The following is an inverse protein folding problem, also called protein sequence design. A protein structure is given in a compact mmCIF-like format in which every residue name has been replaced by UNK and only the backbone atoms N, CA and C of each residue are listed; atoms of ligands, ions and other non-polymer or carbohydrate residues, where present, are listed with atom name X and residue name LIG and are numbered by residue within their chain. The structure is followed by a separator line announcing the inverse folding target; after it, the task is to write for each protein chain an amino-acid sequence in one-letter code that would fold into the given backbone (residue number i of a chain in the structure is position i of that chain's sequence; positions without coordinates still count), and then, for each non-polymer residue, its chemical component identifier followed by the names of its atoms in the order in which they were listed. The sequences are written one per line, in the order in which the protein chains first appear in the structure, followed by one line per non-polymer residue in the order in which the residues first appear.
data_IF_944105985455
#
_entry.id   IF_944105985455
#
_cell.length_a   1.000
_cell.length_b   1.000
_cell.length_c   1.000
_cell.angle_alpha   90.00
_cell.angle_beta   90.00
_cell.angle_gamma   90.00
#
_symmetry.space_group_name_H-M   'P 1'
#
loop_
_entity.id
_entity.type
_entity.pdbx_description
1 polymer ?
#
# COMPACT_ATOMS: atom_id res chain seq x y z
N UNK A 1 -8.30 -0.78 16.60
CA UNK A 1 -8.98 -1.37 15.86
C UNK A 1 -10.13 0.05 15.74
N UNK A 2 -10.88 0.31 17.02
CA UNK A 2 -12.07 1.10 16.42
C UNK A 2 -11.95 2.55 16.05
N UNK A 3 -10.80 3.58 16.70
CA UNK A 3 -10.80 4.92 15.91
C UNK A 3 -9.97 4.56 14.92
N UNK A 4 -9.13 3.47 14.20
CA UNK A 4 -7.77 3.51 13.32
C UNK A 4 -8.30 2.75 12.16
N UNK A 5 -9.59 1.91 12.19
CA UNK A 5 -10.44 1.33 11.27
C UNK A 5 -11.63 1.31 11.18
N UNK A 6 -12.10 1.35 12.30
CA UNK A 6 -13.81 1.18 12.21
C UNK A 6 -14.16 2.22 11.96
N UNK A 7 -13.75 3.50 12.82
CA UNK A 7 -14.55 4.94 12.67
C UNK A 7 -14.16 5.08 10.81
N UNK A 8 -12.82 4.72 10.42
CA UNK A 8 -12.60 4.92 9.11
C UNK A 8 -13.21 4.63 8.13
N UNK A 9 -13.79 3.27 8.09
CA UNK A 9 -14.86 2.24 7.53
C UNK A 9 -15.81 3.20 7.63
N UNK A 10 -16.60 3.24 8.66
CA UNK A 10 -18.03 4.41 8.46
C UNK A 10 -18.03 5.43 8.22
N UNK A 11 -17.47 5.86 8.49
CA UNK A 11 -17.18 7.31 8.27
C UNK A 11 -18.33 7.82 6.53
N UNK A 12 -18.95 8.64 6.84
CA UNK A 12 -19.87 8.89 5.27
C UNK A 12 -18.60 9.78 4.94
N UNK A 13 -19.47 10.18 3.48
CA UNK A 13 -18.58 10.84 2.32
C UNK A 13 -18.49 12.33 3.12
N UNK A 14 -17.46 12.90 2.90
CA UNK A 14 -17.37 14.47 3.75
C UNK A 14 -18.39 15.36 3.34
N UNK A 15 -19.10 15.98 4.32
CA UNK A 15 -20.62 16.30 4.45
C UNK A 15 -21.62 15.51 4.38
N UNK A 16 -21.84 14.23 3.82
CA UNK A 16 -22.81 13.11 3.58
C UNK A 16 -23.27 12.95 5.20
N UNK A 17 -24.63 12.44 5.17
CA UNK A 17 -25.14 11.83 6.29
C UNK A 17 -24.82 10.13 6.51
N UNK A 18 -24.42 9.78 7.63
CA UNK A 18 -24.20 8.29 8.07
C UNK A 18 -25.42 7.59 8.32
N UNK A 19 -25.30 6.32 7.83
CA UNK A 19 -26.38 5.37 8.05
C UNK A 19 -26.75 5.44 9.10
N UNK A 20 -28.16 5.72 9.49
CA UNK A 20 -28.79 5.35 11.06
C UNK A 20 -28.18 4.37 11.38
N UNK A 21 -28.61 2.71 11.07
CA UNK A 21 -28.12 1.74 11.63
C UNK A 21 -26.59 1.88 11.61
N UNK A 22 -25.56 1.86 10.85
CA UNK A 22 -24.24 1.97 11.21
C UNK A 22 -23.98 3.40 12.79
N UNK A 23 -24.80 4.24 12.69
CA UNK A 23 -24.72 5.26 13.57
C UNK A 23 -24.83 4.33 15.13
N UNK A 24 -25.75 4.33 15.14
CA UNK A 24 -26.76 3.55 16.57
C UNK A 24 -25.20 2.20 16.67
N UNK A 25 -25.12 1.65 15.75
CA UNK A 25 -24.18 0.44 16.08
C UNK A 25 -22.72 0.74 17.05
N UNK A 26 -22.01 1.81 15.51
CA UNK A 26 -21.27 2.82 16.58
C UNK A 26 -21.00 3.41 17.31
N UNK A 27 -22.42 3.83 18.06
CA UNK A 27 -22.61 4.66 19.62
C UNK A 27 -22.26 3.48 20.47
N UNK A 28 -23.39 2.02 20.56
CA UNK A 28 -22.80 1.11 21.06
C UNK A 28 -22.03 0.51 21.17
N UNK A 29 -20.85 0.04 20.47
CA UNK A 29 -19.76 -0.12 20.40
C UNK A 29 -18.53 1.08 21.32
N UNK A 30 -18.65 2.21 21.16
CA UNK A 30 -18.41 3.47 22.03
C UNK A 30 -18.65 3.72 23.60
N UNK A 31 -19.73 2.78 23.62
CA UNK A 31 -20.69 2.48 25.12
C UNK A 31 -19.89 1.54 25.73
N UNK A 32 -19.64 -0.04 25.41
CA UNK A 32 -18.86 -0.52 25.21
C UNK A 32 -17.32 -0.91 25.83
N UNK A 33 -16.96 0.15 25.10
CA UNK A 33 -15.77 0.72 24.75
C UNK A 33 -15.21 1.08 26.42
N UNK A 34 -16.11 2.75 26.71
CA UNK A 34 -16.35 3.14 28.36
C UNK A 34 -16.53 2.57 29.19
N UNK A 35 -16.65 0.91 29.18
CA UNK A 35 -17.49 -0.03 30.29
C UNK A 35 -15.69 -0.42 30.68
N UNK A 36 -15.38 -0.86 29.79
CA UNK A 36 -14.30 -1.37 29.74
C UNK A 36 -12.81 -0.94 30.11
N UNK A 37 -12.83 0.51 29.61
CA UNK A 37 -11.89 1.11 29.86
C UNK A 37 -11.84 1.65 31.46
N UNK A 38 -13.51 1.81 31.82
CA UNK A 38 -13.53 2.54 33.04
C UNK A 38 -12.68 2.44 34.51
N UNK A 39 -12.26 1.04 34.65
CA UNK A 39 -11.74 0.96 35.89
C UNK A 39 -9.96 1.62 35.69
N UNK A 40 -9.41 1.97 34.24
CA UNK A 40 -8.39 2.82 34.55
C UNK A 40 -8.56 4.46 33.75
N UNK A 41 -9.88 4.69 33.17
CA UNK A 41 -10.02 5.94 33.24
C UNK A 41 -10.92 6.55 33.86
N UNK A 42 -11.64 6.76 35.46
CA UNK A 42 -13.17 6.67 35.32
C UNK A 42 -13.26 7.84 35.51
N UNK A 43 -12.41 9.05 35.67
CA UNK A 43 -13.38 10.37 35.70
C UNK A 43 -13.64 10.87 34.34
N UNK A 44 -12.48 10.32 32.95
CA UNK A 44 -13.07 10.62 31.81
C UNK A 44 -14.10 9.87 30.81
N UNK A 45 -14.30 8.42 31.71
CA UNK A 45 -15.24 7.67 30.84
C UNK A 45 -16.65 8.02 31.90
N UNK A 46 -16.07 8.28 32.68
CA UNK A 46 -18.08 8.73 33.69
C UNK A 46 -18.40 10.09 32.54
N UNK A 47 -17.75 11.30 32.79
CA UNK A 47 -18.17 12.11 32.02
C UNK A 47 -18.66 11.87 30.58
N UNK A 48 -17.72 10.83 29.44
CA UNK A 48 -18.63 10.52 28.30
C UNK A 48 -20.10 10.38 28.54
N UNK A 49 -19.71 8.90 29.80
CA UNK A 49 -20.88 8.03 30.14
C UNK A 49 -22.40 8.49 29.73
N UNK A 50 -22.25 9.99 30.39
CA UNK A 50 -23.77 11.47 30.71
C UNK A 50 -23.27 12.15 29.62
N UNK A 51 -22.67 11.85 28.64
CA UNK A 51 -22.85 12.70 27.02
C UNK A 51 -24.30 12.88 26.38
N UNK A 52 -24.93 13.76 25.61
CA UNK A 52 -25.93 12.99 25.04
C UNK A 52 -25.74 12.43 24.15
N UNK A 53 -24.94 12.47 23.55
CA UNK A 53 -24.64 11.17 22.37
C UNK A 53 -25.37 9.76 22.51
N UNK A 54 -25.19 9.61 23.99
CA UNK A 54 -25.79 8.37 24.91
C UNK A 54 -27.19 8.17 25.05
N UNK A 55 -28.10 9.78 24.76
CA UNK A 55 -28.88 9.58 25.59
C UNK A 55 -29.16 10.16 26.98
N UNK A 56 -30.48 10.46 27.57
CA UNK A 56 -30.57 11.03 28.97
C UNK A 56 -30.39 9.90 29.69
N UNK A 57 -29.32 10.36 30.86
CA UNK A 57 -29.20 9.43 31.47
C UNK A 57 -29.49 9.89 33.09
N UNK A 58 -30.40 9.26 34.08
CA UNK A 58 -30.54 9.56 35.25
C UNK A 58 -29.10 9.71 35.69
N UNK A 59 -28.95 10.74 37.27
CA UNK A 59 -27.55 11.14 38.18
C UNK A 59 -26.86 9.48 38.80
N UNK A 60 -27.70 8.47 38.50
CA UNK A 60 -27.62 7.34 39.39
C UNK A 60 -27.06 6.12 38.33
N UNK A 61 -27.10 6.78 37.03
CA UNK A 61 -26.83 5.48 36.21
C UNK A 61 -25.34 5.93 35.43
N UNK A 62 -24.79 5.59 36.19
CA UNK A 62 -23.31 5.74 36.29
C UNK A 62 -22.42 4.82 36.02
N UNK A 63 -21.36 4.97 34.49
CA UNK A 63 -20.17 3.81 34.11
C UNK A 63 -19.98 2.70 34.99
N UNK A 64 -19.69 3.63 36.47
CA UNK A 64 -19.24 2.47 37.54
C UNK A 64 -20.09 1.18 37.90
N UNK A 65 -21.39 1.11 37.62
CA UNK A 65 -22.41 0.14 37.54
C UNK A 65 -22.86 -0.46 36.50
N UNK A 66 -22.01 -0.49 35.56
CA UNK A 66 -22.38 -0.66 34.36
C UNK A 66 -22.39 -1.99 34.01
N UNK A 67 -22.66 -3.16 33.15
CA UNK A 67 -22.49 -4.40 33.34
C UNK A 67 -21.43 -4.55 32.23
N UNK A 68 -20.43 -5.00 32.21
CA UNK A 68 -19.77 -5.30 31.34
C UNK A 68 -20.16 -6.12 30.05
N UNK A 69 -19.20 -5.74 28.86
CA UNK A 69 -20.06 -6.37 27.63
C UNK A 69 -19.84 -7.73 27.60
N UNK A 70 -20.75 -9.03 27.02
CA UNK A 70 -20.67 -10.23 26.66
C UNK A 70 -19.60 -10.55 25.76
N UNK A 71 -18.44 -10.61 25.75
CA UNK A 71 -17.58 -11.21 24.40
C UNK A 71 -18.22 -12.75 24.11
N UNK A 72 -18.60 -13.56 24.80
CA UNK A 72 -19.31 -14.79 24.63
C UNK A 72 -20.07 -14.77 23.13
N UNK A 73 -20.36 -14.18 22.87
CA UNK A 73 -21.52 -13.96 21.18
C UNK A 73 -20.48 -13.58 20.34
N UNK A 74 -19.42 -13.20 20.13
CA UNK A 74 -18.77 -13.12 19.18
C UNK A 74 -17.87 -14.30 18.45
N UNK A 75 -18.55 -14.64 17.65
CA UNK A 75 -18.20 -16.23 16.84
C UNK A 75 -18.01 -15.97 15.09
N UNK A 76 -18.34 -14.82 14.78
CA UNK A 76 -17.97 -14.74 13.12
C UNK A 76 -16.38 -14.90 12.93
N UNK A 77 -15.60 -15.98 13.32
CA UNK A 77 -14.08 -15.64 12.85
C UNK A 77 -13.44 -16.11 11.68
N UNK A 78 -14.44 -16.04 10.29
CA UNK A 78 -14.70 -16.03 8.85
C UNK A 78 -14.12 -14.62 8.79
N UNK A 79 -15.09 -13.42 9.02
CA UNK A 79 -15.55 -12.33 9.08
C UNK A 79 -14.24 -11.49 9.92
N UNK A 80 -13.73 -12.33 11.00
CA UNK A 80 -12.31 -11.55 11.43
C UNK A 80 -11.31 -11.67 10.42
N UNK A 81 -10.74 -13.00 10.07
CA UNK A 81 -10.02 -13.54 9.20
C UNK A 81 -9.80 -12.38 8.36
N UNK A 82 -11.19 -12.23 6.96
CA UNK A 82 -11.47 -11.34 5.98
C UNK A 82 -10.95 -10.30 6.42
N UNK A 83 -11.74 -9.38 7.40
CA UNK A 83 -11.29 -7.90 7.52
C UNK A 83 -9.76 -7.73 7.87
N UNK A 84 -8.91 -8.62 8.38
CA UNK A 84 -7.37 -8.33 8.70
C UNK A 84 -6.94 -8.46 7.22
N UNK A 85 -7.65 -9.63 6.32
CA UNK A 85 -6.94 -9.34 4.59
C UNK A 85 -7.34 -8.42 4.15
N UNK A 86 -8.31 -7.78 4.41
CA UNK A 86 -9.14 -6.07 3.91
C UNK A 86 -7.95 -5.52 4.33
N UNK A 87 -8.06 -4.93 5.58
CA UNK A 87 -6.69 -4.05 6.25
C UNK A 87 -5.09 -3.99 5.98
N UNK A 88 -5.09 -5.87 5.17
CA UNK A 88 -3.45 -5.61 4.81
C UNK A 88 -3.37 -5.10 3.35
N UNK A 89 -4.18 -5.22 2.89
CA UNK A 89 -4.90 -4.89 1.15
C UNK A 89 -4.45 -3.34 1.04
N UNK A 90 -5.35 -2.66 2.14
CA UNK A 90 -5.35 -1.13 2.13
C UNK A 90 -3.82 -0.53 2.62
N UNK A 91 -2.92 -1.59 3.56
CA UNK A 91 -1.69 -1.22 4.17
C UNK A 91 -0.92 -1.07 3.15
N UNK A 92 -0.65 -2.30 2.32
CA UNK A 92 -0.17 -2.77 1.24
C UNK A 92 -0.01 -1.23 -0.18
N UNK A 93 -1.05 -0.78 -0.33
CA UNK A 93 -1.59 0.17 -1.27
C UNK A 93 -1.05 1.37 -1.03
N UNK A 94 -1.28 1.65 0.58
CA UNK A 94 -0.56 2.82 0.94
C UNK A 94 0.82 2.84 1.33
N UNK A 95 1.37 1.62 1.25
CA UNK A 95 2.85 1.57 0.91
C UNK A 95 3.36 1.63 -0.03
N UNK A 96 2.38 0.73 -1.35
CA UNK A 96 2.90 1.28 -2.65
C UNK A 96 2.85 3.10 -3.09
N UNK A 97 2.01 3.64 -2.69
CA UNK A 97 2.03 4.69 -2.67
C UNK A 97 2.76 5.32 -2.47
N UNK A 98 3.41 5.32 -1.02
CA UNK A 98 4.61 5.99 -0.07
C UNK A 98 5.87 5.60 -1.13
N UNK A 99 6.09 4.64 -1.49
CA UNK A 99 7.42 3.98 -1.88
C UNK A 99 7.20 4.29 -3.03
N UNK A 100 6.11 4.79 -4.12
CA UNK A 100 6.16 5.14 -5.62
C UNK A 100 5.71 6.73 -5.61
N UNK A 101 6.14 7.57 -4.31
CA UNK A 101 5.62 8.82 -4.33
C UNK A 101 4.34 9.19 -4.46
N UNK A 102 3.49 8.52 -4.93
CA UNK A 102 2.05 8.53 -5.27
C UNK A 102 1.30 9.61 -4.01
N UNK A 103 0.53 10.92 -5.04
CA UNK A 103 -0.08 11.79 -3.96
C UNK A 103 -1.51 10.80 -3.34
N UNK A 104 -1.77 10.44 -2.39
CA UNK A 104 -2.62 10.45 -1.81
C UNK A 104 -4.00 10.71 -2.23
N UNK A 105 -4.53 12.07 -3.06
CA UNK A 105 -5.39 12.33 -3.81
C UNK A 105 -5.56 11.69 -5.20
N UNK A 106 -4.21 11.11 -5.56
CA UNK A 106 -4.64 10.28 -6.74
C UNK A 106 -5.20 8.94 -6.93
N UNK A 107 -6.37 8.69 -7.50
CA UNK A 107 -6.94 7.54 -7.89
C UNK A 107 -6.12 6.48 -8.14
N UNK A 108 -6.41 5.37 -7.78
CA UNK A 108 -5.59 4.24 -8.84
C UNK A 108 -6.89 3.07 -9.06
N UNK A 109 -6.47 2.48 -10.17
CA UNK A 109 -7.07 0.99 -10.07
C UNK A 109 -6.71 -0.02 -9.29
N UNK A 110 -7.06 -1.16 -8.99
CA UNK A 110 -6.74 -2.01 -8.59
C UNK A 110 -7.29 -3.47 -8.84
N UNK A 111 -6.26 -4.43 -9.63
CA UNK A 111 -6.75 -5.65 -9.78
C UNK A 111 -6.21 -6.70 -8.86
N UNK A 112 -7.25 -8.25 -9.04
CA UNK A 112 -6.63 -9.06 -8.07
C UNK A 112 -7.28 -10.64 -9.21
N UNK A 113 -6.12 -11.05 -8.72
CA UNK A 113 -6.01 -12.64 -8.80
C UNK A 113 -6.53 -13.51 -7.62
N UNK A 114 -7.48 -13.71 -7.90
CA UNK A 114 -8.27 -14.55 -6.69
C UNK A 114 -8.08 -16.28 -6.71
N UNK A 115 -6.98 -16.44 -5.19
CA UNK A 115 -6.49 -18.18 -5.17
C UNK A 115 -7.25 -18.34 -3.51
N UNK A 116 -7.81 -17.34 -2.55
CA UNK A 116 -8.73 -17.26 -1.64
C UNK A 116 -10.46 -17.55 -2.15
N UNK A 117 -11.20 -17.51 -0.66
CA UNK A 117 -12.44 -17.96 -1.15
C UNK A 117 -13.00 -16.32 -0.62
N UNK A 118 -12.42 -15.37 -0.57
CA UNK A 118 -12.73 -14.10 0.01
C UNK A 118 -13.77 -13.42 -1.20
N UNK A 119 -14.84 -12.72 -0.56
CA UNK A 119 -15.73 -12.09 -1.65
C UNK A 119 -15.37 -10.70 -1.44
N UNK A 120 -13.97 -10.39 -2.35
CA UNK A 120 -13.68 -8.84 -2.07
C UNK A 120 -14.83 -7.95 -2.82
N UNK A 121 -16.05 -8.05 -3.32
CA UNK A 121 -16.64 -7.46 -4.13
C UNK A 121 -17.46 -6.97 -2.96
N UNK A 122 -17.98 -7.66 -1.44
CA UNK A 122 -18.89 -7.58 -0.33
C UNK A 122 -17.67 -6.73 0.55
N UNK A 123 -16.39 -6.31 0.31
CA UNK A 123 -15.43 -5.14 0.96
C UNK A 123 -15.07 -3.97 -0.20
N UNK A 124 -15.65 -4.08 -1.49
CA UNK A 124 -14.78 -3.57 -2.37
C UNK A 124 -15.50 -1.38 -2.37
N UNK A 125 -16.41 -1.16 -0.78
CA UNK A 125 -16.65 -0.13 -0.69
C UNK A 125 -15.62 0.63 0.10
N UNK A 126 -15.19 -0.43 1.11
CA UNK A 126 -14.34 0.04 1.92
C UNK A 126 -12.66 0.24 1.07
N UNK A 127 -12.33 -0.73 0.48
CA UNK A 127 -11.31 -0.62 -0.09
C UNK A 127 -10.95 0.65 -0.94
N UNK A 128 -12.00 0.61 -1.72
CA UNK A 128 -12.10 2.32 -2.55
C UNK A 128 -11.86 3.56 -1.97
N UNK A 129 -12.88 3.00 -0.89
CA UNK A 129 -12.68 5.02 0.17
C UNK A 129 -11.63 4.77 1.01
N UNK A 130 -10.97 4.04 1.44
CA UNK A 130 -9.85 4.08 2.54
C UNK A 130 -8.30 3.79 1.79
N UNK A 131 -8.38 3.10 0.19
CA UNK A 131 -6.97 3.24 -0.70
C UNK A 131 -7.00 4.04 -1.59
N UNK A 132 -8.27 4.96 -1.71
CA UNK A 132 -8.79 5.80 -2.56
C UNK A 132 -8.52 5.13 -4.04
N UNK A 133 -9.14 3.60 -4.14
CA UNK A 133 -9.28 2.74 -5.69
C UNK A 133 -10.68 3.65 -6.28
N UNK A 134 -10.64 3.59 -7.51
CA UNK A 134 -12.16 3.86 -8.30
C UNK A 134 -12.34 2.69 -8.74
N UNK A 135 -11.65 1.49 -9.22
CA UNK A 135 -11.70 0.24 -9.93
C UNK A 135 -11.44 -0.96 -9.22
N UNK A 136 -12.04 -2.05 -9.04
CA UNK A 136 -11.64 -3.54 -8.42
C UNK A 136 -11.74 -5.15 -9.57
N UNK A 137 -11.10 -4.98 -10.51
CA UNK A 137 -10.75 -5.49 -11.74
C UNK A 137 -10.66 -7.19 -11.32
N UNK A 138 -11.34 -8.28 -11.75
CA UNK A 138 -10.82 -9.24 -11.35
C UNK A 138 -10.09 -9.97 -12.54
N UNK A 139 -9.13 -10.23 -12.54
CA UNK A 139 -8.25 -11.45 -13.32
C UNK A 139 -7.29 -13.10 -13.37
N UNK A 140 -7.14 -13.44 -14.46
CA UNK A 140 -6.79 -14.88 -13.83
C UNK A 140 -5.30 -15.13 -14.28
N UNK A 141 -4.80 -14.11 -15.34
CA UNK A 141 -3.10 -14.20 -15.17
C UNK A 141 -2.34 -13.29 -14.61
N UNK A 142 -1.58 -13.35 -14.38
CA UNK A 142 -0.32 -12.06 -14.12
C UNK A 142 -0.82 -10.83 -14.86
N UNK A 143 -0.37 -9.69 -14.67
CA UNK A 143 -0.28 -8.64 -15.13
C UNK A 143 1.31 -7.80 -15.54
N UNK A 144 1.41 -7.77 -16.48
CA UNK A 144 3.32 -7.23 -16.63
C UNK A 144 3.31 -5.39 -16.26
N UNK A 145 4.51 -5.01 -16.12
CA UNK A 145 3.99 -3.52 -16.41
C UNK A 145 3.17 -2.92 -14.80
N UNK A 146 2.96 -3.48 -13.54
CA UNK A 146 2.69 -3.26 -12.68
C UNK A 146 3.24 -3.78 -10.95
N UNK A 147 2.92 -3.13 -10.44
CA UNK A 147 3.16 -3.38 -9.03
C UNK A 147 2.50 -4.22 -8.38
N UNK A 148 3.03 -5.95 -8.00
CA UNK A 148 2.56 -6.44 -7.35
C UNK A 148 2.75 -6.91 -5.82
N UNK A 149 1.76 -6.90 -5.51
CA UNK A 149 1.64 -7.53 -3.81
C UNK A 149 0.95 -8.48 -3.55
N UNK A 150 0.84 -9.14 -2.38
CA UNK A 150 0.19 -10.08 -2.14
C UNK A 150 -0.47 -9.99 -0.52
N UNK A 151 -1.40 -10.04 -0.94
CA UNK A 151 -2.07 -10.08 0.67
C UNK A 151 -3.39 -11.57 1.02
N UNK A 152 -2.93 -11.86 2.28
CA UNK A 152 -3.74 -13.35 2.07
C UNK A 152 -2.55 -14.49 1.49
N UNK A 153 -4.09 -15.03 0.63
CA UNK A 153 -3.02 -15.86 -0.74
C UNK A 153 -3.39 -15.21 -2.21
N UNK A 154 -4.02 -14.19 -2.14
CA UNK A 154 -4.61 -13.51 -3.17
C UNK A 154 -3.58 -12.42 -3.66
N UNK A 155 -3.41 -12.60 -5.31
CA UNK A 155 -2.24 -11.69 -5.53
C UNK A 155 -2.62 -9.87 -6.49
N UNK A 156 -2.82 -8.77 -6.22
CA UNK A 156 -2.89 -7.63 -6.36
C UNK A 156 -2.00 -6.76 -7.03
N UNK A 157 -2.58 -6.49 -7.74
CA UNK A 157 -1.95 -5.55 -9.21
C UNK A 157 -2.01 -4.07 -8.90
N UNK A 158 -1.23 -3.18 -9.16
CA UNK A 158 -1.29 -1.47 -9.81
C UNK A 158 -1.24 -1.64 -10.49
N UNK A 159 -1.41 -0.78 -11.86
CA UNK A 159 -0.64 -0.62 -12.85
C UNK A 159 -0.62 0.97 -12.19
N UNK A 160 0.96 1.29 -12.62
CA UNK A 160 0.95 2.85 -12.59
C UNK A 160 1.03 3.01 -13.45
N UNK A 161 0.10 3.89 -14.14
CA UNK A 161 0.08 5.32 -15.03
C UNK A 161 1.02 5.83 -14.30
N UNK A 162 2.65 5.68 -15.26
CA UNK A 162 3.84 6.30 -14.57
C UNK A 162 3.54 8.31 -14.99
N UNK A 163 3.57 8.93 -14.04
CA UNK A 163 3.33 9.79 -13.60
C UNK A 163 5.16 10.00 -13.55
N UNK A 164 5.81 9.53 -13.99
CA UNK A 164 7.41 9.43 -14.56
C UNK A 164 6.87 10.84 -15.23
N UNK A 165 7.65 11.89 -14.77
CA UNK A 165 8.25 12.83 -15.42
C UNK A 165 8.63 12.00 -16.82
N UNK A 166 8.22 11.03 -17.85
CA UNK A 166 9.14 10.78 -19.23
C UNK A 166 9.97 11.62 -19.61
N UNK A 167 9.99 13.13 -19.97
CA UNK A 167 10.97 13.56 -19.69
C UNK A 167 12.30 13.54 -18.57
N UNK A 168 11.80 13.45 -17.74
CA UNK A 168 12.78 13.13 -16.40
C UNK A 168 13.29 12.09 -16.31
N UNK A 169 13.31 10.84 -16.58
CA UNK A 169 13.09 9.53 -16.26
C UNK A 169 14.05 9.09 -18.10
N UNK A 170 13.87 9.86 -19.24
CA UNK A 170 14.43 10.08 -20.30
C UNK A 170 15.77 10.69 -20.14
N UNK A 171 15.23 11.99 -19.58
CA UNK A 171 17.09 12.57 -19.17
C UNK A 171 17.93 11.66 -18.33
N UNK A 172 17.09 11.07 -17.07
CA UNK A 172 18.16 10.05 -15.97
C UNK A 172 18.69 8.97 -17.07
N UNK A 173 18.03 8.13 -18.09
CA UNK A 173 17.88 7.13 -18.87
C UNK A 173 19.44 7.75 -19.39
N UNK A 174 19.20 8.99 -20.07
CA UNK A 174 20.00 9.10 -21.07
C UNK A 174 21.73 9.64 -20.62
N UNK A 175 21.27 10.59 -19.66
CA UNK A 175 23.01 10.87 -18.96
C UNK A 175 23.16 9.57 -18.33
N UNK A 176 22.74 8.48 -17.89
CA UNK A 176 23.72 7.15 -17.67
C UNK A 176 23.70 6.54 -18.93
N UNK A 177 23.37 6.49 -20.13
CA UNK A 177 24.10 5.70 -21.20
C UNK A 177 25.06 6.57 -21.79
N UNK A 178 25.10 8.37 -21.90
CA UNK A 178 26.37 8.88 -21.93
C UNK A 178 27.26 8.45 -20.96
N UNK A 179 27.42 8.44 -19.80
CA UNK A 179 28.03 8.08 -18.73
C UNK A 179 29.01 7.00 -19.10
N UNK A 180 27.94 5.98 -19.33
CA UNK A 180 28.15 4.20 -19.75
C UNK A 180 28.99 4.57 -21.49
N UNK A 181 28.50 5.29 -22.05
CA UNK A 181 29.25 5.43 -23.28
C UNK A 181 30.95 6.30 -23.42
N UNK A 182 30.72 7.60 -22.00
CA UNK A 182 31.97 7.80 -21.66
C UNK A 182 33.21 6.89 -21.28
N UNK A 183 32.86 6.24 -20.37
CA UNK A 183 33.46 5.11 -19.91
C UNK A 183 33.77 3.79 -20.77
N UNK A 184 32.94 3.50 -21.66
CA UNK A 184 33.37 2.31 -22.86
C UNK A 184 34.72 3.12 -24.05
N UNK A 185 34.17 4.71 -24.33
CA UNK A 185 35.14 5.17 -25.14
C UNK A 185 36.49 5.22 -24.15
N UNK A 186 36.41 5.07 -23.06
CA UNK A 186 38.22 4.65 -22.00
C UNK A 186 38.57 3.67 -22.28
N UNK A 187 37.67 2.69 -22.19
CA UNK A 187 38.56 1.01 -21.65
C UNK A 187 38.64 0.72 -23.57
N UNK A 188 37.80 1.25 -24.57
CA UNK A 188 37.99 1.46 -26.32
C UNK A 188 39.81 1.54 -26.33
N UNK A 189 39.95 2.89 -25.91
CA UNK A 189 41.21 3.73 -25.86
C UNK A 189 42.24 2.40 -25.46
N UNK A 190 41.81 1.89 -24.46
CA UNK A 190 43.00 0.94 -23.63
C UNK A 190 43.05 -0.11 -24.63
N UNK A 191 42.20 -0.92 -25.08
CA UNK A 191 42.21 -1.79 -25.84
C UNK A 191 42.59 -1.62 -27.01
N UNK A 192 42.92 -1.09 -27.46
CA UNK A 192 43.18 -0.55 -29.51
C UNK A 192 44.66 0.28 -28.86
N UNK A 193 45.07 0.32 -28.14
CA UNK A 193 46.56 0.88 -27.85
C UNK A 193 47.54 -0.99 -28.02
N UNK A 194 48.24 -1.12 -29.03
CA UNK A 194 48.43 -2.39 -29.00
C UNK A 194 49.76 -2.41 -28.12
N UNK A 195 50.55 -1.16 -27.88
CA UNK A 195 51.50 -1.49 -26.80
C UNK A 195 50.80 -1.65 -25.37
N UNK A 196 49.25 -1.53 -25.44
CA UNK A 196 48.79 -1.86 -23.64
C UNK A 196 48.72 -3.20 -23.94
N UNK A 197 47.98 -4.06 -25.20
CA UNK A 197 47.49 -5.43 -25.27
C UNK A 197 48.65 -6.41 -25.00
N UNK A 198 49.89 -5.98 -25.69
CA UNK A 198 51.11 -6.92 -26.11
C UNK A 198 52.02 -6.53 -24.35
N UNK A 199 52.01 -5.91 -23.84
CA UNK A 199 52.76 -5.59 -22.70
C UNK A 199 51.73 -5.61 -21.08
N UNK A 200 50.24 -5.62 -21.17
CA UNK A 200 49.54 -5.22 -20.31
C UNK A 200 49.91 -7.18 -19.70
N UNK A 201 49.45 -7.23 -18.34
CA UNK A 201 49.31 -8.79 -17.91
C UNK A 201 47.62 -9.48 -18.51
N UNK A 202 48.22 -10.41 -18.71
CA UNK A 202 46.55 -11.48 -19.01
C UNK A 202 45.29 -10.84 -18.32
N UNK A 203 45.70 -10.85 -16.87
CA UNK A 203 44.77 -10.31 -16.00
C UNK A 203 43.72 -9.24 -16.16
N UNK A 204 44.85 -8.25 -16.37
CA UNK A 204 44.82 -6.55 -17.14
C UNK A 204 43.57 -6.35 -18.02
N UNK A 205 44.23 -7.50 -19.27
CA UNK A 205 43.77 -7.18 -20.18
C UNK A 205 41.77 -7.87 -20.21
N UNK A 206 42.25 -9.31 -19.45
CA UNK A 206 40.55 -9.52 -19.36
C UNK A 206 39.79 -8.41 -18.36
N UNK A 207 40.16 -8.22 -17.67
CA UNK A 207 39.37 -7.40 -16.60
C UNK A 207 38.93 -5.86 -17.63
N UNK A 208 40.02 -5.25 -18.50
CA UNK A 208 39.28 -4.04 -19.45
C UNK A 208 38.46 -4.67 -20.50
N UNK A 209 38.18 -6.27 -20.75
CA UNK A 209 37.31 -6.77 -21.41
C UNK A 209 35.92 -7.34 -20.98
N UNK A 210 36.43 -7.50 -19.30
CA UNK A 210 35.14 -7.78 -18.92
C UNK A 210 34.59 -6.55 -18.60
N UNK A 211 35.10 -5.27 -18.31
CA UNK A 211 34.49 -4.00 -18.05
C UNK A 211 33.68 -3.39 -19.47
N UNK A 212 33.64 -3.55 -20.40
CA UNK A 212 33.45 -3.64 -21.72
C UNK A 212 32.05 -4.47 -21.90
N UNK A 213 32.37 -5.26 -21.49
CA UNK A 213 31.05 -6.72 -22.19
C UNK A 213 29.69 -5.80 -20.70
N UNK A 214 30.31 -5.91 -19.66
CA UNK A 214 29.10 -5.42 -18.49
C UNK A 214 28.59 -3.92 -18.80
N UNK A 215 29.38 -2.94 -19.31
CA UNK A 215 29.08 -1.60 -19.77
C UNK A 215 28.23 -2.07 -21.25
N UNK A 216 28.49 -2.56 -22.06
CA UNK A 216 27.53 -3.37 -23.23
C UNK A 216 26.16 -3.36 -22.66
N UNK A 217 26.04 -4.50 -22.11
CA UNK A 217 24.97 -4.93 -21.34
C UNK A 217 24.21 -4.25 -20.45
N UNK A 218 24.82 -3.10 -20.11
CA UNK A 218 24.03 -2.63 -19.03
C UNK A 218 23.73 -1.33 -20.20
N UNK A 219 24.31 -1.12 -20.97
CA UNK A 219 23.72 -0.14 -22.01
C UNK A 219 22.50 -0.71 -22.86
N UNK A 220 22.24 -1.69 -23.39
CA UNK A 220 21.36 -2.69 -24.26
C UNK A 220 20.11 -2.84 -23.43
N UNK A 221 20.19 -2.97 -21.81
CA UNK A 221 19.08 -2.70 -20.82
C UNK A 221 18.52 -1.38 -20.90
N UNK A 222 19.04 -0.57 -20.77
CA UNK A 222 19.08 0.86 -20.36
C UNK A 222 18.28 1.55 -21.81
N UNK A 223 19.06 1.11 -22.90
CA UNK A 223 18.47 1.16 -24.08
C UNK A 223 17.26 0.72 -24.45
N UNK A 224 16.66 -0.58 -24.27
CA UNK A 224 15.39 -1.20 -24.32
C UNK A 224 14.41 -0.67 -23.29
N UNK A 225 14.80 -0.33 -22.17
CA UNK A 225 14.24 0.64 -21.14
C UNK A 225 13.70 1.59 -21.75
N UNK A 226 14.57 2.72 -22.42
CA UNK A 226 13.99 3.80 -23.09
C UNK A 226 13.22 4.21 -24.18
N UNK A 227 13.53 2.65 -25.07
CA UNK A 227 12.32 2.18 -25.64
C UNK A 227 10.63 1.62 -25.78
N UNK A 228 11.05 1.63 -24.26
CA UNK A 228 9.74 0.97 -23.48
C UNK A 228 8.71 2.19 -23.43
N UNK A 229 9.47 3.15 -23.17
CA UNK A 229 9.03 4.33 -22.42
C UNK A 229 8.40 5.68 -23.65
#
# INVERSE_FOLDING_TARGET
DFCAWYLEMVKPAYQQPIDKASFEATIRIFENILTVIHPFMPFLSEELWHDELFGERAEKDCCIVAQLPDASSIKNEKLLAEVEVVKQIISEIRNVRNTKQISPKETLTLFVKVNSEIDFKAYQNIIFKLANITELNFIVDKMIGTVAFMAGRDEFFIPLEENIDAGAEKERIQKEIEYLQGFLKSVNAKLSNERFVQNAKPDVVANEQNKKADAEAKIQILEESLGAL
#
